data_IF_572848603793
#
_entry.id   IF_572848603793
#
_cell.length_a   1.000
_cell.length_b   1.000
_cell.length_c   1.000
_cell.angle_alpha   90.00
_cell.angle_beta   90.00
_cell.angle_gamma   90.00
#
_symmetry.space_group_name_H-M   'P 1'
#
loop_
_entity.id
_entity.type
_entity.pdbx_description
1 polymer ?
#
# COMPACT_ATOMS: atom_id res chain seq x y z
N UNK A 1 -21.37 -2.93 26.09
CA UNK A 1 -22.17 -2.56 25.52
C UNK A 1 -22.40 -0.95 26.81
N UNK A 2 -21.78 0.05 25.73
CA UNK A 2 -22.48 1.66 25.85
C UNK A 2 -23.47 2.45 25.90
N UNK A 3 -23.95 3.34 26.62
CA UNK A 3 -24.59 3.95 26.27
C UNK A 3 -24.64 5.95 26.33
N UNK A 4 -25.29 6.96 25.95
CA UNK A 4 -24.97 7.85 25.37
C UNK A 4 -23.51 8.37 25.47
N UNK A 5 -23.17 9.25 26.34
CA UNK A 5 -21.26 9.70 25.95
C UNK A 5 -20.33 8.89 26.28
N UNK A 6 -20.72 7.37 26.97
CA UNK A 6 -19.65 5.87 26.60
C UNK A 6 -19.39 5.73 25.49
N UNK A 7 -20.40 5.55 24.39
CA UNK A 7 -20.29 5.58 22.97
C UNK A 7 -19.20 6.09 22.17
N UNK A 8 -19.22 7.53 22.57
CA UNK A 8 -18.43 8.41 22.21
C UNK A 8 -18.44 8.81 20.57
N UNK A 9 -20.24 8.86 20.64
CA UNK A 9 -20.55 9.16 19.24
C UNK A 9 -20.41 10.57 18.25
N UNK A 10 -19.51 9.98 16.83
CA UNK A 10 -18.94 11.40 16.51
C UNK A 10 -20.22 11.93 15.95
N UNK A 11 -21.67 11.69 15.76
CA UNK A 11 -22.57 12.33 15.10
C UNK A 11 -22.96 13.81 16.70
N UNK A 12 -22.89 13.34 17.76
CA UNK A 12 -23.01 13.80 18.70
C UNK A 12 -21.88 14.73 19.19
N UNK A 13 -20.73 14.80 18.52
CA UNK A 13 -19.44 15.87 18.99
C UNK A 13 -18.47 14.59 19.79
N UNK A 14 -18.83 13.63 20.63
CA UNK A 14 -18.17 13.13 21.32
C UNK A 14 -17.16 11.57 21.23
N UNK A 15 -16.57 12.12 20.30
CA UNK A 15 -15.43 11.13 19.47
C UNK A 15 -14.56 10.65 20.96
N UNK A 16 -13.93 11.83 21.40
CA UNK A 16 -12.88 11.41 22.65
C UNK A 16 -13.66 11.52 23.97
N UNK A 17 -14.77 11.56 23.98
CA UNK A 17 -15.10 11.40 25.74
C UNK A 17 -15.63 9.86 25.70
N UNK A 18 -15.42 9.21 24.61
CA UNK A 18 -15.88 7.86 24.99
C UNK A 18 -14.76 7.26 25.69
N UNK A 19 -15.19 6.03 26.09
CA UNK A 19 -14.38 5.00 26.87
C UNK A 19 -13.54 4.27 25.86
N UNK A 20 -13.34 4.25 24.65
CA UNK A 20 -12.27 4.22 23.67
C UNK A 20 -11.98 4.74 22.71
N UNK A 21 -10.64 4.90 22.93
CA UNK A 21 -9.93 5.91 21.77
C UNK A 21 -10.40 5.13 20.56
N UNK A 22 -10.91 6.45 19.30
CA UNK A 22 -11.87 6.06 18.10
C UNK A 22 -10.65 6.23 16.95
N UNK A 23 -9.64 6.94 17.57
CA UNK A 23 -8.27 7.24 16.10
C UNK A 23 -7.50 6.12 15.81
N UNK A 24 -6.89 5.31 17.54
CA UNK A 24 -5.34 4.40 17.65
C UNK A 24 -4.34 5.40 17.90
N UNK A 25 -3.39 4.62 17.50
CA UNK A 25 -2.10 5.06 17.33
C UNK A 25 -1.67 4.26 15.78
N UNK A 26 -1.61 5.34 14.67
CA UNK A 26 -1.54 4.74 13.09
C UNK A 26 -0.14 4.51 13.18
N UNK A 27 0.49 3.28 12.11
CA UNK A 27 1.41 3.23 10.96
C UNK A 27 0.73 3.47 9.90
N UNK A 28 1.24 4.35 9.09
CA UNK A 28 1.06 4.59 7.61
C UNK A 28 1.87 4.67 6.87
N UNK A 29 2.85 4.35 6.29
CA UNK A 29 3.92 4.63 5.49
C UNK A 29 4.52 6.00 4.45
N UNK A 30 2.88 6.11 3.88
CA UNK A 30 2.54 7.28 3.07
C UNK A 30 2.02 8.38 4.09
N UNK A 31 1.49 8.40 4.95
CA UNK A 31 1.14 9.52 5.95
C UNK A 31 2.23 9.83 6.60
N UNK A 32 3.62 9.08 6.69
CA UNK A 32 4.74 9.04 7.34
C UNK A 32 5.89 9.42 6.75
N UNK A 33 5.18 10.28 5.28
CA UNK A 33 5.90 10.58 3.73
C UNK A 33 6.94 9.76 3.46
N UNK A 34 6.63 8.57 4.05
CA UNK A 34 7.39 7.67 2.57
C UNK A 34 6.14 6.88 1.55
N UNK A 35 6.24 7.60 0.50
CA UNK A 35 5.03 7.40 -0.33
C UNK A 35 5.60 6.25 -1.54
N UNK A 36 6.84 5.80 -1.20
CA UNK A 36 7.14 4.75 -2.34
C UNK A 36 7.12 3.03 -1.67
N UNK A 37 7.10 2.69 -0.03
CA UNK A 37 7.10 1.97 0.46
C UNK A 37 6.05 0.62 -0.11
N UNK A 38 4.52 0.84 0.20
CA UNK A 38 3.56 0.47 -0.32
C UNK A 38 2.68 0.68 -1.70
N UNK A 39 2.62 -0.20 -2.27
CA UNK A 39 1.81 0.12 -3.55
C UNK A 39 2.01 -1.01 -4.78
N UNK A 40 1.09 -0.18 -6.02
CA UNK A 40 0.80 -1.38 -7.09
C UNK A 40 2.17 -1.49 -8.38
N UNK A 41 3.05 -2.69 -8.17
CA UNK A 41 4.22 -3.06 -9.23
C UNK A 41 5.11 -2.85 -8.65
N UNK A 42 6.29 -3.64 -9.28
CA UNK A 42 7.90 -3.51 -8.64
C UNK A 42 8.58 -2.34 -8.34
N UNK A 43 8.11 -1.24 -8.64
CA UNK A 43 8.65 -0.02 -8.31
C UNK A 43 8.25 0.54 -7.20
N UNK A 44 7.91 0.14 -6.03
CA UNK A 44 7.24 -0.25 -4.29
C UNK A 44 7.82 -1.59 -3.74
N UNK A 45 8.56 -0.82 -2.51
CA UNK A 45 9.45 -2.02 -1.77
C UNK A 45 8.64 -3.30 -1.58
N UNK A 46 7.04 -2.54 -1.68
CA UNK A 46 6.37 -4.08 -1.08
C UNK A 46 4.98 -3.35 -1.95
N UNK A 47 5.38 -4.70 -3.18
CA UNK A 47 4.34 -4.55 -4.57
C UNK A 47 2.93 -5.12 -4.11
N UNK A 48 2.03 -4.17 -3.99
CA UNK A 48 0.32 -4.80 -3.79
C UNK A 48 0.03 -5.42 -4.75
N UNK A 49 0.14 -5.07 -5.74
CA UNK A 49 -0.04 -6.49 -7.82
C UNK A 49 -0.05 -7.84 -6.74
N UNK A 50 0.40 -8.27 -6.07
CA UNK A 50 0.77 -9.80 -5.70
C UNK A 50 0.64 -9.93 -4.26
N UNK A 51 0.78 -11.29 -3.92
CA UNK A 51 0.70 -11.52 -2.43
C UNK A 51 1.99 -11.53 -1.47
N UNK A 52 1.79 -10.73 -0.38
CA UNK A 52 2.74 -11.15 0.51
C UNK A 52 2.55 -11.62 1.81
N UNK A 53 3.55 -11.73 3.04
CA UNK A 53 3.25 -12.06 4.40
C UNK A 53 3.29 -11.05 4.74
N UNK A 54 2.76 -10.36 5.61
CA UNK A 54 2.74 -9.46 6.88
C UNK A 54 2.80 -10.02 8.46
N UNK A 55 4.28 -9.76 8.64
CA UNK A 55 4.24 -10.14 10.03
C UNK A 55 4.13 -9.05 11.01
N UNK A 56 3.78 -9.25 12.06
CA UNK A 56 3.39 -8.19 13.05
C UNK A 56 3.64 -8.80 14.36
N UNK A 57 4.88 -7.80 15.48
CA UNK A 57 5.49 -8.10 16.57
C UNK A 57 5.05 -7.52 17.35
N UNK A 58 4.41 -8.44 18.46
CA UNK A 58 4.09 -7.52 19.92
C UNK A 58 5.32 -7.55 21.29
N UNK A 59 6.08 -6.58 21.23
CA UNK A 59 6.98 -6.44 21.73
C UNK A 59 6.69 -6.09 23.80
N UNK A 60 7.16 -6.89 24.68
CA UNK A 60 6.97 -6.20 26.09
C UNK A 60 8.35 -5.89 26.45
N UNK A 61 8.34 -5.14 27.21
CA UNK A 61 8.95 -4.27 28.32
C UNK A 61 10.35 -5.15 28.90
N UNK A 62 10.26 -6.91 28.68
CA UNK A 62 11.32 -7.32 29.94
C UNK A 62 11.13 -8.58 28.44
N UNK A 63 10.83 -8.63 27.58
CA UNK A 63 10.82 -9.79 26.40
C UNK A 63 9.99 -10.90 26.82
N UNK A 64 9.56 -10.80 28.02
CA UNK A 64 8.23 -12.03 28.24
C UNK A 64 6.88 -11.58 27.67
N UNK A 65 6.39 -12.52 28.19
CA UNK A 65 4.51 -12.91 28.10
C UNK A 65 4.16 -12.32 28.78
N UNK A 66 4.51 -11.95 30.27
CA UNK A 66 3.97 -11.03 31.46
C UNK A 66 4.45 -9.35 31.30
N UNK A 67 5.72 -8.86 30.52
CA UNK A 67 5.67 -7.68 30.40
C UNK A 67 5.11 -6.71 29.99
N UNK A 68 4.19 -5.58 30.07
CA UNK A 68 3.79 -4.84 29.76
C UNK A 68 4.39 -4.29 27.95
N UNK A 69 3.04 -4.37 27.19
CA UNK A 69 3.94 -4.25 25.59
C UNK A 69 3.73 -2.72 25.74
N UNK A 70 5.19 -3.03 24.93
CA UNK A 70 6.37 -1.59 24.78
C UNK A 70 5.85 -1.64 23.62
N UNK A 71 6.07 -1.93 22.35
CA UNK A 71 6.23 -1.39 20.99
C UNK A 71 5.22 -3.16 20.00
N UNK A 72 5.20 -2.37 18.98
CA UNK A 72 4.49 -3.08 18.15
C UNK A 72 5.16 -2.98 16.93
N UNK A 73 5.82 -3.95 16.52
CA UNK A 73 6.17 -3.45 14.91
C UNK A 73 5.80 -4.39 13.72
N UNK A 74 6.16 -4.11 12.77
CA UNK A 74 5.83 -4.69 11.32
C UNK A 74 7.21 -4.82 10.20
N UNK A 75 6.73 -6.16 9.49
CA UNK A 75 7.81 -6.08 8.70
C UNK A 75 6.62 -7.23 7.88
N UNK A 76 7.56 -7.20 6.53
CA UNK A 76 6.91 -8.14 5.37
C UNK A 76 7.69 -9.02 4.42
N UNK A 77 7.14 -10.22 4.28
CA UNK A 77 7.97 -11.34 3.47
C UNK A 77 7.06 -10.87 1.86
N UNK A 78 7.94 -10.83 1.04
CA UNK A 78 7.94 -10.50 -0.71
C UNK A 78 8.41 -11.33 -1.52
N UNK A 79 8.13 -12.28 -2.25
CA UNK A 79 9.17 -13.70 -3.11
C UNK A 79 10.45 -13.98 -1.75
N UNK A 80 10.42 -14.43 -0.97
CA UNK A 80 11.20 -14.62 -0.14
C UNK A 80 12.08 -13.87 0.34
N UNK A 81 11.73 -12.71 0.24
CA UNK A 81 12.79 -11.68 0.78
C UNK A 81 12.05 -11.06 1.98
N UNK A 82 13.02 -10.68 3.21
CA UNK A 82 12.16 -10.02 3.97
C UNK A 82 12.46 -8.40 3.77
N UNK A 83 11.45 -7.44 3.83
CA UNK A 83 11.71 -6.10 3.82
C UNK A 83 11.12 -5.76 5.18
N UNK A 84 11.53 -4.67 5.60
CA UNK A 84 11.60 -3.98 6.80
C UNK A 84 10.72 -2.99 6.30
N UNK A 85 10.15 -2.52 7.35
CA UNK A 85 9.51 -1.52 7.14
C UNK A 85 10.21 0.21 7.46
N UNK A 86 9.57 1.00 7.04
CA UNK A 86 10.74 2.03 6.87
C UNK A 86 10.42 3.44 7.79
N UNK A 87 11.55 3.62 8.35
CA UNK A 87 11.55 4.95 9.15
C UNK A 87 10.68 5.76 9.34
N UNK A 88 10.21 6.28 10.28
CA UNK A 88 9.55 7.13 10.09
C UNK A 88 10.15 8.98 10.40
N UNK A 89 9.88 9.13 8.57
CA UNK A 89 10.81 9.89 8.76
C UNK A 89 10.34 11.82 8.41
N UNK A 90 9.17 11.48 8.73
CA UNK A 90 8.48 13.08 9.35
C UNK A 90 9.06 13.30 10.39
N UNK A 91 9.39 12.75 11.18
CA UNK A 91 9.88 13.35 12.85
C UNK A 91 11.31 13.76 12.92
N UNK A 92 11.01 14.97 13.71
CA UNK A 92 12.13 15.61 13.47
C UNK A 92 13.67 14.77 13.72
N UNK A 93 13.66 14.18 14.72
CA UNK A 93 14.72 12.57 15.08
C UNK A 93 14.74 11.30 14.17
N UNK A 94 14.72 11.83 12.99
CA UNK A 94 13.99 10.46 11.69
C UNK A 94 15.87 10.83 11.16
N UNK A 95 16.48 9.51 11.67
CA UNK A 95 15.50 8.26 11.15
C UNK A 95 15.73 7.37 12.16
N UNK A 96 15.88 7.91 13.76
CA UNK A 96 16.05 7.52 15.33
C UNK A 96 14.76 6.86 15.36
N UNK A 97 13.36 7.02 14.60
CA UNK A 97 12.19 6.30 15.24
C UNK A 97 12.20 5.39 13.87
N UNK A 98 12.18 3.86 14.40
CA UNK A 98 11.63 2.86 13.67
C UNK A 98 10.32 2.99 13.81
N UNK A 99 10.16 2.15 12.40
CA UNK A 99 8.50 2.37 12.37
C UNK A 99 8.11 1.48 12.92
N UNK A 100 7.81 1.60 14.06
CA UNK A 100 6.88 0.70 15.56
C UNK A 100 6.26 1.78 16.10
N UNK A 101 5.06 1.32 17.11
CA UNK A 101 4.10 1.99 17.95
C UNK A 101 4.44 1.80 19.21
N UNK A 102 4.63 3.26 19.27
CA UNK A 102 5.35 2.82 21.21
C UNK A 102 4.89 3.95 21.69
N UNK A 103 4.51 4.00 22.80
CA UNK A 103 3.54 5.40 23.58
C UNK A 103 4.63 7.02 23.33
N UNK A 104 5.88 6.57 23.43
CA UNK A 104 6.64 7.84 22.33
C UNK A 104 6.24 8.37 20.88
N UNK A 105 6.55 7.28 20.54
CA UNK A 105 6.13 7.45 18.74
C UNK A 105 4.53 8.06 18.60
N UNK A 106 3.61 7.62 19.60
CA UNK A 106 2.22 7.74 19.01
C UNK A 106 2.32 9.58 19.64
N UNK A 107 2.77 9.74 20.75
CA UNK A 107 2.55 10.97 20.96
C UNK A 107 3.25 11.73 20.03
N UNK A 108 4.59 11.71 19.92
CA UNK A 108 5.72 12.70 18.77
C UNK A 108 4.39 12.65 17.66
N UNK A 109 3.87 11.71 17.14
CA UNK A 109 3.01 12.04 15.74
C UNK A 109 1.87 11.89 15.87
N UNK A 110 1.22 12.18 17.50
CA UNK A 110 -0.25 13.23 17.64
C UNK A 110 0.07 14.63 17.96
N UNK A 111 1.38 14.88 18.20
CA UNK A 111 1.83 16.58 18.32
C UNK A 111 1.60 17.24 16.63
N UNK A 112 2.71 16.14 16.16
CA UNK A 112 2.99 16.81 14.73
C UNK A 112 1.75 17.08 14.27
N UNK A 113 1.03 16.24 14.15
CA UNK A 113 -0.45 16.16 13.57
C UNK A 113 -1.24 17.21 13.69
N UNK A 114 -1.31 18.01 15.22
CA UNK A 114 -2.10 18.44 15.59
C UNK A 114 -3.39 17.32 15.94
N UNK A 115 -3.05 16.58 16.83
CA UNK A 115 -4.61 15.56 17.23
C UNK A 115 -4.23 15.23 18.29
N UNK A 116 -5.45 15.11 19.29
CA UNK A 116 -5.74 14.70 20.47
C UNK A 116 -5.10 13.24 20.84
N UNK A 117 -4.10 13.01 21.67
CA UNK A 117 -3.66 11.94 21.85
C UNK A 117 -4.34 10.72 23.03
N UNK A 118 -5.90 10.64 22.44
CA UNK A 118 -6.85 9.79 23.29
C UNK A 118 -6.42 8.33 23.57
N UNK A 119 -5.36 8.02 22.77
CA UNK A 119 -4.54 6.66 22.39
C UNK A 119 -3.90 6.73 24.04
N UNK A 120 -2.87 7.89 24.31
CA UNK A 120 -2.35 7.94 25.38
C UNK A 120 -3.40 7.86 27.05
N UNK A 121 -4.41 8.65 26.50
CA UNK A 121 -5.42 8.93 27.69
C UNK A 121 -6.30 7.89 28.00
N UNK A 122 -6.28 6.62 27.09
CA UNK A 122 -6.94 5.52 27.23
C UNK A 122 -6.10 4.02 27.64
N UNK A 123 -4.38 4.73 28.02
CA UNK A 123 -3.60 4.22 28.61
C UNK A 123 -2.83 3.43 27.52
N UNK A 124 -2.47 3.67 26.45
CA UNK A 124 -1.64 3.23 25.41
C UNK A 124 -1.31 2.17 25.05
N UNK A 125 0.19 1.43 24.93
CA UNK A 125 0.23 0.31 24.70
C UNK A 125 0.15 -0.55 25.76
N UNK A 126 0.61 0.05 27.07
CA UNK A 126 0.39 -1.17 28.12
C UNK A 126 -1.54 -1.15 28.37
N UNK A 127 -2.48 -0.27 28.02
CA UNK A 127 -4.13 -0.92 28.12
C UNK A 127 -4.20 -1.48 27.10
N UNK A 128 -3.17 -1.49 25.87
CA UNK A 128 -3.26 -2.70 24.60
C UNK A 128 -3.26 -3.67 24.54
N UNK A 129 -1.86 -3.94 25.93
CA UNK A 129 -1.04 -5.10 25.97
C UNK A 129 -2.53 -6.03 27.38
N UNK A 130 -2.76 -5.30 27.99
CA UNK A 130 -3.87 -5.80 29.20
C UNK A 130 -5.07 -6.09 28.27
N UNK A 131 -5.41 -5.51 27.35
CA UNK A 131 -6.39 -6.43 26.39
C UNK A 131 -5.96 -7.33 25.82
N UNK A 132 -4.68 -7.14 24.98
CA UNK A 132 -4.48 -8.95 24.37
C UNK A 132 -4.51 -9.99 25.09
N UNK A 133 -3.89 -9.37 26.52
CA UNK A 133 -3.96 -10.80 27.46
C UNK A 133 -4.97 -11.74 27.65
N UNK A 134 -6.20 -10.55 27.64
CA UNK A 134 -7.54 -10.87 27.97
C UNK A 134 -7.94 -12.04 26.42
N UNK A 135 -7.16 -12.16 25.78
CA UNK A 135 -7.69 -12.83 24.46
C UNK A 135 -8.63 -12.29 23.55
N UNK A 136 -8.31 -12.13 22.24
CA UNK A 136 -8.58 -11.30 21.48
C UNK A 136 -9.18 -12.16 20.58
N UNK A 137 -10.51 -12.37 19.05
CA UNK A 137 -10.71 -12.88 18.47
C UNK A 137 -10.21 -12.06 17.09
N UNK A 138 -9.66 -13.00 16.46
CA UNK A 138 -9.15 -12.96 14.77
C UNK A 138 -10.55 -12.43 14.02
N UNK A 139 -10.58 -11.37 13.66
CA UNK A 139 -11.41 -10.89 12.40
C UNK A 139 -11.01 -10.55 11.04
N UNK A 140 -11.81 -11.19 10.19
CA UNK A 140 -11.34 -10.95 8.53
C UNK A 140 -12.68 -10.16 8.10
N UNK A 141 -12.13 -8.89 7.28
CA UNK A 141 -13.25 -8.72 6.54
C UNK A 141 -12.57 -7.60 5.59
N UNK A 142 -14.22 -7.19 4.79
CA UNK A 142 -13.96 -6.55 3.34
C UNK A 142 -15.22 -5.54 3.56
N UNK A 143 -15.02 -4.22 3.41
CA UNK A 143 -16.06 -3.30 3.47
C UNK A 143 -15.41 -2.15 2.59
N UNK A 144 -16.12 -1.08 2.47
CA UNK A 144 -16.72 0.26 2.12
C UNK A 144 -17.13 1.58 3.13
N UNK A 145 -16.63 2.79 3.12
CA UNK A 145 -16.63 2.98 4.32
C UNK A 145 -17.90 4.00 3.57
N UNK A 146 -19.13 3.81 4.66
CA UNK A 146 -19.76 5.18 4.24
C UNK A 146 -20.25 6.43 4.34
N UNK A 147 -19.53 6.76 5.83
CA UNK A 147 -19.27 7.81 6.83
C UNK A 147 -18.27 8.30 5.93
N UNK A 148 -16.98 8.27 5.50
CA UNK A 148 -15.45 9.05 5.13
C UNK A 148 -15.18 8.70 4.02
N UNK A 149 -15.35 7.66 2.96
CA UNK A 149 -15.01 7.26 2.05
C UNK A 149 -13.65 6.42 1.53
N UNK A 150 -13.24 5.57 3.03
CA UNK A 150 -12.22 4.96 2.96
C UNK A 150 -10.77 6.21 2.89
N UNK A 151 -11.15 7.87 3.01
CA UNK A 151 -10.06 8.95 3.23
C UNK A 151 -9.14 9.22 3.94
N UNK A 152 -9.44 8.39 5.00
CA UNK A 152 -8.97 8.28 6.31
C UNK A 152 -7.72 7.07 6.15
N UNK A 153 -7.30 6.91 5.40
CA UNK A 153 -6.81 5.63 4.89
C UNK A 153 -6.23 5.47 3.50
N UNK A 154 -6.62 5.94 2.44
CA UNK A 154 -6.26 6.27 1.23
C UNK A 154 -5.85 7.43 0.09
N UNK A 155 -6.32 8.49 1.05
CA UNK A 155 -6.41 9.48 0.37
C UNK A 155 -6.02 11.45 1.52
N UNK A 156 -6.70 12.18 1.24
CA UNK A 156 -6.24 13.28 2.28
C UNK A 156 -7.25 13.38 3.15
N UNK A 157 -7.43 13.09 4.45
CA UNK A 157 -8.42 13.51 5.13
C UNK A 157 -7.83 14.30 6.57
N UNK A 158 -8.35 15.00 7.00
CA UNK A 158 -9.49 15.52 6.95
C UNK A 158 -9.64 16.44 5.58
N UNK A 159 -10.81 17.03 5.19
CA UNK A 159 -11.16 16.94 3.68
C UNK A 159 -11.14 18.88 4.34
N UNK A 160 -11.32 19.09 5.04
CA UNK A 160 -11.06 20.59 5.38
C UNK A 160 -9.81 21.06 5.38
N UNK A 161 -8.75 20.36 5.33
CA UNK A 161 -7.32 20.64 5.70
C UNK A 161 -6.42 20.72 4.39
N UNK A 162 -5.50 21.35 4.06
CA UNK A 162 -4.48 21.28 2.88
C UNK A 162 -3.95 20.01 2.49
N UNK A 163 -3.75 19.34 1.69
CA UNK A 163 -3.23 18.32 0.98
C UNK A 163 -1.67 18.50 1.62
N UNK A 164 -1.26 19.38 1.79
CA UNK A 164 0.41 19.60 2.04
C UNK A 164 0.83 19.82 3.59
N UNK A 165 -0.36 19.43 4.63
CA UNK A 165 -0.15 19.86 5.84
C UNK A 165 0.56 18.35 6.38
N UNK A 166 1.29 18.54 7.60
CA UNK A 166 1.78 17.02 7.94
C UNK A 166 0.47 16.15 8.40
N UNK A 167 0.56 15.12 8.09
CA UNK A 167 -0.56 13.78 8.72
C UNK A 167 -1.98 14.04 7.81
N UNK A 168 -2.35 15.17 6.74
CA UNK A 168 -3.69 14.96 6.25
C UNK A 168 -3.34 14.17 4.86
N UNK A 169 -2.22 13.84 4.08
CA UNK A 169 -2.02 12.60 3.24
C UNK A 169 -1.66 11.59 3.38
N UNK A 170 -2.74 10.51 2.87
CA UNK A 170 -2.45 9.67 3.59
C UNK A 170 -2.29 8.15 1.98
N UNK A 171 -2.85 8.63 1.34
CA UNK A 171 -2.16 7.99 -0.21
C UNK A 171 -2.71 8.65 -1.34
N UNK A 172 -2.73 8.45 -2.37
CA UNK A 172 -3.09 8.63 -4.16
C UNK A 172 -4.02 9.13 -4.03
N UNK A 173 -5.15 8.48 -3.22
CA UNK A 173 -6.11 8.05 -4.32
C UNK A 173 -7.33 9.80 -4.35
N UNK A 174 -8.11 10.14 -5.38
CA UNK A 174 -8.41 11.08 -5.46
C UNK A 174 -9.65 12.07 -3.69
N UNK A 175 -10.22 10.78 -3.27
CA UNK A 175 -10.83 11.14 -2.58
C UNK A 175 -12.16 11.72 -2.80
N UNK A 176 -13.06 11.97 -1.81
CA UNK A 176 -14.49 12.75 -1.82
C UNK A 176 -15.38 11.39 -2.58
N UNK A 177 -16.38 12.17 -3.73
CA UNK A 177 -17.04 11.27 -4.49
C UNK A 177 -16.54 10.39 -5.21
N UNK A 178 -15.19 10.61 -5.98
CA UNK A 178 -14.76 9.13 -6.67
C UNK A 178 -14.73 7.83 -5.38
N UNK A 179 -14.50 8.14 -4.47
CA UNK A 179 -14.50 6.78 -3.23
C UNK A 179 -15.52 6.89 -2.42
N UNK A 180 -16.74 7.03 -3.00
CA UNK A 180 -18.08 7.15 -2.38
C UNK A 180 -18.31 5.65 -2.47
N UNK A 181 -19.00 4.77 -1.43
CA UNK A 181 -19.79 3.55 -1.61
C UNK A 181 -20.52 3.10 -2.77
N UNK A 182 -21.11 4.30 -3.41
CA UNK A 182 -21.79 3.99 -5.02
C UNK A 182 -21.03 3.77 -5.89
N UNK A 183 -19.45 4.63 -6.06
CA UNK A 183 -19.17 4.66 -7.23
C UNK A 183 -17.35 3.49 -7.12
N UNK A 184 -17.33 3.26 -5.63
CA UNK A 184 -16.63 2.09 -5.61
C UNK A 184 -17.23 0.71 -6.02
N UNK A 185 -18.31 0.35 -5.30
CA UNK A 185 -18.96 -0.79 -5.77
C UNK A 185 -19.49 -0.48 -7.32
N UNK A 186 -19.98 0.62 -8.05
CA UNK A 186 -20.17 0.41 -9.72
C UNK A 186 -18.49 0.09 -10.18
N UNK A 187 -17.42 0.18 -9.74
CA UNK A 187 -15.88 0.64 -10.85
C UNK A 187 -15.58 -0.99 -10.73
N UNK A 188 -15.64 -1.47 -9.04
CA UNK A 188 -14.88 -2.67 -8.59
C UNK A 188 -15.87 -3.49 -7.83
N UNK A 189 -17.34 -4.05 -8.75
CA UNK A 189 -18.19 -5.18 -8.22
C UNK A 189 -17.83 -6.66 -7.97
N UNK A 190 -16.56 -6.69 -8.46
CA UNK A 190 -15.74 -8.15 -8.00
C UNK A 190 -14.60 -7.79 -7.15
N UNK A 191 -14.41 -6.56 -6.40
CA UNK A 191 -13.31 -6.80 -5.50
C UNK A 191 -13.67 -7.88 -4.16
N UNK A 192 -12.33 -8.51 -4.17
CA UNK A 192 -12.31 -9.61 -2.66
C UNK A 192 -10.82 -9.60 -2.31
N UNK A 193 -10.65 -9.94 -1.21
CA UNK A 193 -9.80 -9.79 -0.72
C UNK A 193 -8.89 -11.48 -0.01
N UNK A 194 -8.28 -11.82 0.17
CA UNK A 194 -7.57 -13.00 0.26
C UNK A 194 -6.86 -13.47 1.14
N UNK A 195 -7.42 -14.11 2.53
CA UNK A 195 -6.47 -14.09 3.92
C UNK A 195 -6.11 -15.72 3.71
N UNK A 196 -4.73 -15.60 4.03
CA UNK A 196 -3.76 -17.49 4.26
C UNK A 196 -2.77 -17.38 4.87
N UNK A 197 -2.52 -18.55 5.40
CA UNK A 197 -1.22 -18.99 5.67
C UNK A 197 -0.94 -18.04 7.24
N UNK A 198 -2.10 -18.08 8.03
CA UNK A 198 -2.20 -17.83 9.65
C UNK A 198 -1.69 -18.27 10.10
N UNK A 199 -0.50 -17.63 10.60
CA UNK A 199 0.55 -18.06 11.51
C UNK A 199 0.63 -17.90 13.01
N UNK A 200 0.46 -17.79 14.08
CA UNK A 200 0.68 -17.44 15.54
C UNK A 200 2.14 -18.17 16.10
N UNK A 201 2.95 -17.26 16.64
CA UNK A 201 4.24 -18.10 17.49
C UNK A 201 4.80 -17.10 18.00
N UNK A 202 5.90 -17.50 18.68
CA UNK A 202 6.87 -16.65 19.29
C UNK A 202 7.79 -15.62 18.56
N UNK A 203 8.20 -14.55 18.72
CA UNK A 203 9.19 -13.72 17.92
C UNK A 203 10.15 -14.70 17.37
N UNK A 204 10.18 -14.40 16.05
CA UNK A 204 11.17 -15.38 15.60
C UNK A 204 10.97 -16.38 14.18
N UNK A 205 9.56 -17.22 14.84
CA UNK A 205 9.17 -18.82 14.54
C UNK A 205 8.60 -18.87 13.65
N UNK A 206 7.88 -17.69 13.01
CA UNK A 206 6.82 -17.84 12.23
C UNK A 206 7.19 -17.71 10.61
N UNK A 207 8.40 -17.08 10.15
CA UNK A 207 8.69 -17.13 8.81
C UNK A 207 10.33 -17.95 9.03
N UNK A 208 10.89 -17.84 7.73
CA UNK A 208 12.23 -18.37 7.24
C UNK A 208 13.40 -17.05 6.92
N UNK A 209 12.81 -16.38 6.87
CA UNK A 209 13.88 -14.76 6.56
C UNK A 209 12.96 -13.41 7.91
N UNK A 210 13.92 -13.48 8.35
CA UNK A 210 13.89 -11.79 8.84
C UNK A 210 14.58 -10.40 8.58
N UNK A 211 14.20 -9.56 8.49
CA UNK A 211 15.07 -8.30 8.48
C UNK A 211 16.07 -8.42 9.47
N UNK A 212 17.70 -8.25 8.62
CA UNK A 212 18.79 -8.18 9.09
C UNK A 212 19.21 -9.66 9.53
N UNK A 213 18.46 -10.65 8.99
CA UNK A 213 19.48 -11.87 8.99
C UNK A 213 20.03 -11.67 7.50
N UNK A 214 21.22 -12.83 7.41
CA UNK A 214 21.77 -12.76 5.91
C UNK A 214 21.06 -14.24 5.60
N UNK A 215 20.29 -14.49 5.09
CA UNK A 215 19.18 -15.64 3.90
C UNK A 215 20.66 -16.14 3.29
N UNK A 216 20.16 -17.28 3.09
CA UNK A 216 21.32 -17.38 1.93
C UNK A 216 20.88 -17.11 0.62
N UNK A 217 22.47 -16.31 0.27
CA UNK A 217 22.55 -15.95 -1.29
C UNK A 217 21.70 -16.54 -2.42
N UNK A 218 20.59 -15.68 -2.79
CA UNK A 218 20.31 -16.05 -3.85
C UNK A 218 21.34 -16.61 -4.91
N UNK A 219 21.08 -17.53 -5.91
CA UNK A 219 22.32 -18.41 -6.79
C UNK A 219 22.19 -17.05 -7.46
N UNK A 220 24.07 -16.46 -7.40
CA UNK A 220 24.19 -15.45 -8.52
C UNK A 220 24.49 -16.27 -9.54
N UNK A 221 23.37 -15.37 -10.61
CA UNK A 221 23.78 -16.03 -11.63
C UNK A 221 25.41 -15.11 -12.88
N UNK A 222 26.21 -15.73 -12.50
CA UNK A 222 27.47 -15.95 -13.20
C UNK A 222 27.27 -15.81 -14.65
N UNK A 223 26.94 -14.36 -14.74
CA UNK A 223 27.43 -14.00 -16.30
C UNK A 223 27.93 -13.94 -16.61
N UNK A 224 28.83 -15.29 -17.60
CA UNK A 224 30.31 -15.24 -17.95
C UNK A 224 30.43 -14.48 -19.88
N UNK A 225 31.31 -13.32 -19.35
CA UNK A 225 31.57 -12.26 -20.21
C UNK A 225 32.37 -13.05 -21.18
N UNK A 226 31.86 -13.65 -21.92
CA UNK A 226 32.86 -14.52 -23.17
C UNK A 226 33.21 -13.31 -23.99
N UNK A 227 34.73 -12.79 -23.74
CA UNK A 227 34.97 -11.63 -24.95
C UNK A 227 35.53 -12.42 -26.51
N UNK A 228 35.25 -11.84 -27.60
CA UNK A 228 35.46 -11.94 -28.68
C UNK A 228 35.50 -10.58 -29.34
N UNK A 229 36.71 -10.48 -29.79
CA UNK A 229 37.88 -9.20 -29.88
C UNK A 229 36.78 -8.09 -31.19
N UNK A 230 37.09 -6.92 -31.32
CA UNK A 230 36.39 -5.70 -31.68
C UNK A 230 37.84 -5.27 -32.79
N UNK A 231 37.57 -4.94 -33.92
CA UNK A 231 38.47 -4.57 -34.61
C UNK A 231 39.00 -3.46 -34.42
N UNK A 232 39.92 -2.75 -34.79
CA UNK A 232 40.83 -2.04 -34.22
C UNK A 232 40.90 -0.35 -35.45
N UNK A 233 40.13 0.73 -35.19
CA UNK A 233 40.84 1.66 -35.89
C UNK A 233 40.62 2.99 -34.40
N UNK A 234 41.70 3.66 -35.06
CA UNK A 234 42.85 4.84 -34.46
C UNK A 234 43.00 6.05 -35.44
N UNK A 235 43.45 7.20 -34.86
CA UNK A 235 42.32 7.98 -34.56
C UNK A 235 42.07 9.29 -34.81
N UNK A 236 41.52 10.28 -34.54
CA UNK A 236 41.45 11.97 -35.01
C UNK A 236 40.95 12.37 -33.79
N UNK A 237 42.46 13.51 -33.35
CA UNK A 237 42.32 14.52 -32.38
C UNK A 237 41.61 15.65 -33.23
N UNK A 238 40.37 16.50 -32.56
CA UNK A 238 40.61 17.64 -32.13
C UNK A 238 39.46 18.35 -31.21
N UNK A 239 39.27 19.24 -30.56
CA UNK A 239 38.62 20.47 -29.91
C UNK A 239 37.76 20.26 -28.61
N UNK A 240 37.84 20.27 -27.51
CA UNK A 240 36.96 20.93 -26.24
C UNK A 240 35.82 21.84 -26.77
N UNK A 241 34.72 21.60 -26.68
CA UNK A 241 33.19 22.01 -26.46
C UNK A 241 32.88 21.46 -25.02
N UNK A 242 32.86 22.04 -23.63
CA UNK A 242 31.83 22.49 -22.83
C UNK A 242 30.49 22.15 -23.47
N UNK A 243 30.22 20.49 -23.01
CA UNK A 243 28.96 20.15 -23.48
C UNK A 243 27.86 20.33 -22.29
N UNK A 244 26.79 21.18 -21.74
CA UNK A 244 26.26 20.98 -20.78
C UNK A 244 25.68 19.89 -20.14
N UNK A 245 26.42 19.54 -18.91
CA UNK A 245 25.91 18.47 -17.86
C UNK A 245 24.88 17.99 -17.77
N UNK A 246 23.65 17.22 -18.12
CA UNK A 246 22.87 16.68 -17.67
C UNK A 246 22.19 17.83 -16.27
N UNK A 247 21.05 17.79 -16.33
CA UNK A 247 20.36 18.83 -15.50
C UNK A 247 20.42 17.89 -14.26
N UNK A 248 20.73 18.26 -13.12
CA UNK A 248 20.48 17.42 -11.97
C UNK A 248 19.00 17.38 -11.28
N UNK A 249 19.00 16.22 -10.18
CA UNK A 249 18.14 16.36 -9.86
C UNK A 249 17.25 17.60 -9.14
N UNK A 250 16.22 17.44 -9.60
CA UNK A 250 14.64 18.74 -9.83
C UNK A 250 15.11 19.79 -10.47
N UNK A 251 16.34 20.16 -11.15
CA UNK A 251 16.74 21.27 -12.36
C UNK A 251 15.85 20.75 -13.51
N UNK A 252 15.66 22.29 -13.58
CA UNK A 252 15.35 22.28 -15.31
C UNK A 252 16.14 21.46 -16.31
N UNK A 253 14.90 20.98 -17.14
CA UNK A 253 15.61 20.05 -18.32
C UNK A 253 14.82 20.44 -18.85
N UNK A 254 13.88 21.69 -19.56
CA UNK A 254 13.22 21.74 -20.66
C UNK A 254 12.17 23.26 -20.46
N UNK A 255 11.41 23.36 -21.49
CA UNK A 255 10.64 24.44 -21.22
C UNK A 255 10.78 25.55 -22.38
N UNK A 256 9.75 26.05 -23.21
CA UNK A 256 10.08 27.27 -24.03
C UNK A 256 10.93 28.04 -23.84
N UNK A 257 11.79 28.30 -24.51
CA UNK A 257 13.17 29.43 -24.71
C UNK A 257 14.35 29.16 -23.62
N UNK A 258 13.78 27.73 -23.08
CA UNK A 258 15.10 27.43 -22.33
C UNK A 258 16.25 27.06 -22.88
N UNK A 259 17.86 27.70 -22.56
CA UNK A 259 18.95 27.71 -22.83
C UNK A 259 19.74 26.76 -21.80
N UNK A 260 19.06 25.55 -21.43
CA UNK A 260 20.05 25.26 -20.33
C UNK A 260 19.82 23.61 -20.72
N UNK A 261 20.47 22.63 -20.07
CA UNK A 261 20.60 21.04 -20.13
C UNK A 261 19.07 19.93 -20.58
N UNK A 262 19.10 19.48 -21.53
CA UNK A 262 17.62 18.98 -22.12
C UNK A 262 17.40 17.31 -21.35
N UNK A 263 18.38 16.99 -21.03
CA UNK A 263 18.51 15.58 -20.11
C UNK A 263 19.34 15.90 -18.84
N UNK A 264 18.31 14.83 -17.59
CA UNK A 264 18.76 14.73 -16.36
C UNK A 264 19.76 13.72 -15.83
N UNK A 265 20.50 13.48 -14.82
CA UNK A 265 21.18 12.77 -14.42
C UNK A 265 20.78 11.60 -14.44
N UNK A 266 21.56 10.43 -14.05
CA UNK A 266 21.30 9.02 -13.70
C UNK A 266 20.23 8.66 -13.19
N UNK A 267 19.47 7.99 -13.50
CA UNK A 267 18.12 7.84 -13.02
C UNK A 267 16.79 8.32 -12.68
N UNK A 268 16.92 9.91 -13.51
CA UNK A 268 16.01 10.66 -13.63
C UNK A 268 15.25 10.79 -15.19
N UNK A 269 14.51 11.54 -15.51
CA UNK A 269 13.39 11.68 -16.82
C UNK A 269 12.73 13.14 -16.66
N UNK A 270 13.35 13.47 -17.59
CA UNK A 270 12.74 15.28 -17.69
C UNK A 270 10.99 14.93 -18.24
N UNK A 271 10.38 15.61 -16.90
CA UNK A 271 9.32 15.53 -16.62
C UNK A 271 8.71 17.05 -17.40
N UNK A 272 7.48 17.31 -18.52
CA UNK A 272 7.48 18.41 -18.57
C UNK A 272 6.11 18.91 -17.75
N UNK A 273 6.01 20.10 -17.09
CA UNK A 273 5.03 20.49 -16.18
C UNK A 273 4.46 21.14 -16.49
N UNK A 274 4.52 22.42 -17.79
CA UNK A 274 4.06 23.70 -18.49
C UNK A 274 4.74 23.90 -19.79
N UNK A 275 4.42 24.67 -20.34
CA UNK A 275 5.17 25.14 -21.89
C UNK A 275 6.36 25.65 -21.63
N UNK A 276 6.26 26.22 -20.22
CA UNK A 276 7.88 26.97 -20.35
C UNK A 276 8.56 26.17 -19.40
N UNK A 277 8.05 24.85 -18.42
CA UNK A 277 8.67 24.58 -17.66
C UNK A 277 8.97 23.01 -17.98
N UNK A 278 9.91 22.19 -17.64
CA UNK A 278 10.41 20.96 -17.68
C UNK A 278 10.70 20.48 -16.68
N UNK A 279 11.15 19.75 -15.33
CA UNK A 279 12.12 19.49 -14.73
C UNK A 279 12.40 18.18 -14.35
N UNK A 280 13.61 17.91 -14.45
CA UNK A 280 14.58 16.38 -14.14
C UNK A 280 13.41 15.35 -12.42
N UNK A 281 12.41 14.79 -13.16
CA UNK A 281 11.89 14.01 -11.81
C UNK A 281 12.32 12.44 -11.91
N UNK A 282 12.01 11.30 -10.44
CA UNK A 282 12.68 10.26 -11.01
C UNK A 282 12.39 9.56 -12.22
N UNK A 283 12.85 8.65 -13.11
CA UNK A 283 12.65 8.43 -14.15
C UNK A 283 12.31 6.41 -14.31
N UNK A 284 11.72 6.60 -14.75
CA UNK A 284 11.26 4.75 -15.25
C UNK A 284 11.56 4.58 -16.44
N UNK A 285 12.82 4.23 -16.67
CA UNK A 285 12.80 4.04 -18.37
C UNK A 285 11.74 3.05 -19.12
N UNK A 286 11.35 3.50 -19.89
CA UNK A 286 11.40 2.83 -21.51
C UNK A 286 10.33 3.79 -22.28
N UNK A 287 11.32 3.17 -23.70
CA UNK A 287 10.65 3.98 -24.94
C UNK A 287 9.84 3.36 -25.73
N UNK A 288 8.76 4.28 -26.27
CA UNK A 288 8.46 4.58 -27.71
C UNK A 288 7.26 3.51 -27.82
N UNK A 289 6.02 3.58 -28.31
CA UNK A 289 5.37 3.59 -30.00
C UNK A 289 4.16 4.34 -30.24
N UNK A 290 4.09 4.70 -30.76
CA UNK A 290 2.83 6.09 -31.54
C UNK A 290 2.03 4.46 -31.95
N UNK A 291 0.32 4.57 -31.81
CA UNK A 291 -0.85 4.25 -32.98
C UNK A 291 -1.63 5.27 -33.15
N UNK A 292 -2.28 5.97 -34.04
CA UNK A 292 -3.21 6.69 -34.01
C UNK A 292 -4.55 6.19 -33.71
N UNK A 293 -5.66 6.89 -33.84
CA UNK A 293 -7.27 6.78 -33.02
C UNK A 293 -7.93 6.87 -34.74
N UNK A 294 -8.49 5.82 -35.08
CA UNK A 294 -9.26 5.77 -36.04
C UNK A 294 -10.82 5.78 -35.70
N UNK A 295 -11.96 6.02 -36.18
CA UNK A 295 -12.91 6.51 -35.86
C UNK A 295 -13.74 5.80 -35.91
N UNK A 296 -15.09 5.34 -35.35
CA UNK A 296 -16.43 5.06 -36.12
C UNK A 296 -17.30 3.76 -35.35
N UNK A 297 -18.30 3.70 -35.21
CA UNK A 297 -19.16 2.94 -35.16
C UNK A 297 -20.29 2.46 -33.80
N UNK A 298 -20.40 3.47 -33.95
CA UNK A 298 -22.52 3.02 -32.75
C UNK A 298 -22.66 2.00 -33.38
N UNK A 299 -23.54 0.89 -33.22
CA UNK A 299 -25.05 1.12 -32.54
C UNK A 299 -25.87 -0.32 -32.15
N UNK A 300 -26.79 0.00 -31.52
CA UNK A 300 -28.08 -0.56 -31.01
C UNK A 300 -27.89 -1.70 -30.21
N UNK A 301 -28.93 -1.34 -28.86
CA UNK A 301 -30.06 -0.82 -28.51
C UNK A 301 -30.92 -2.78 -29.53
N UNK A 302 -31.05 -3.51 -28.25
CA UNK A 302 -32.36 -4.36 -28.59
C UNK A 302 -32.64 -4.56 -26.82
N UNK A 303 -34.02 -4.01 -26.15
CA UNK A 303 -34.33 -4.43 -24.74
C UNK A 303 -35.31 -5.40 -25.00
N UNK A 304 -36.77 -5.70 -23.81
CA UNK A 304 -36.44 -6.62 -22.58
C UNK A 304 -37.50 -7.40 -22.91
N UNK A 305 -36.86 -8.69 -22.47
CA UNK A 305 -38.87 -9.25 -22.10
C UNK A 305 -38.14 -10.43 -20.93
N UNK A 306 -39.08 -10.40 -19.55
CA UNK A 306 -39.92 -10.65 -18.82
C UNK A 306 -39.58 -12.02 -18.43
N UNK A 307 -39.47 -12.35 -17.24
CA UNK A 307 -40.31 -13.23 -16.85
C UNK A 307 -40.11 -13.88 -15.15
N UNK A 308 -40.39 -13.30 -14.21
CA UNK A 308 -40.91 -13.87 -13.28
C UNK A 308 -41.09 -15.36 -13.04
N UNK A 309 -40.32 -15.98 -11.93
CA UNK A 309 -40.74 -17.22 -10.96
C UNK A 309 -40.71 -17.13 -9.89
N UNK A 310 -40.88 -17.19 -8.88
CA UNK A 310 -41.16 -16.94 -7.61
C UNK A 310 -41.12 -18.87 -7.48
N UNK A 311 -40.59 -19.68 -6.56
CA UNK A 311 -40.44 -20.93 -5.61
C UNK A 311 -39.74 -20.89 -4.33
N UNK A 312 -40.63 -20.51 -3.29
CA UNK A 312 -40.42 -21.14 -2.04
C UNK A 312 -41.02 -22.22 -1.37
N UNK A 313 -40.29 -23.27 -1.16
CA UNK A 313 -40.84 -24.29 0.35
C UNK A 313 -39.80 -24.79 0.64
N UNK A 314 -39.85 -24.06 2.12
CA UNK A 314 -39.49 -24.54 3.72
C UNK A 314 -38.55 -25.44 3.67
N UNK A 315 -37.80 -25.11 4.75
CA UNK A 315 -36.73 -25.63 5.85
C UNK A 315 -36.65 -27.51 6.51
N UNK A 316 -35.68 -27.61 6.65
CA UNK A 316 -35.61 -28.37 7.74
C UNK A 316 -34.47 -29.21 8.00
N UNK A 317 -34.07 -28.71 9.15
CA UNK A 317 -32.67 -29.72 9.75
C UNK A 317 -31.97 -30.99 9.42
N UNK A 318 -30.74 -30.71 9.15
CA UNK A 318 -30.39 -31.81 10.34
C UNK A 318 -28.37 -31.18 10.14
N UNK A 319 -27.74 -31.17 11.15
CA UNK A 319 -26.20 -31.40 11.16
C UNK A 319 -26.07 -33.04 11.51
N UNK A 320 -25.52 -33.24 10.80
CA UNK A 320 -24.02 -34.37 11.37
C UNK A 320 -24.16 -34.77 9.53
N UNK A 321 -22.29 -34.34 9.29
CA UNK A 321 -21.36 -35.20 8.13
C UNK A 321 -20.53 -34.02 7.80
N UNK A 322 -19.47 -33.69 8.87
CA UNK A 322 -18.55 -32.97 7.94
C UNK A 322 -17.40 -33.21 8.91
N UNK A 323 -17.11 -34.82 8.74
CA UNK A 323 -16.26 -34.99 8.63
C UNK A 323 -15.92 -36.28 7.25
N UNK A 324 -15.12 -36.27 6.19
CA UNK A 324 -14.47 -36.63 5.44
C UNK A 324 -15.60 -36.18 3.83
N UNK A 325 -15.29 -35.28 3.68
CA UNK A 325 -15.03 -34.70 1.74
C UNK A 325 -14.08 -33.65 1.41
N UNK A 326 -13.43 -33.81 1.92
CA UNK A 326 -11.53 -32.46 2.07
C UNK A 326 -10.78 -32.92 1.15
N UNK A 327 -10.32 -33.87 0.36
CA UNK A 327 -9.37 -34.13 -1.02
C UNK A 327 -9.76 -34.64 -2.12
N UNK A 328 -10.68 -34.42 -2.88
CA UNK A 328 -11.08 -34.88 -3.81
C UNK A 328 -11.90 -33.84 -5.35
N UNK A 329 -11.55 -32.73 -4.49
CA UNK A 329 -12.09 -31.39 -5.65
C UNK A 329 -10.50 -30.86 -6.03
N UNK A 330 -9.75 -31.05 -6.40
CA UNK A 330 -8.64 -30.36 -6.77
C UNK A 330 -7.96 -30.67 -8.08
N UNK A 331 -8.75 -31.92 -8.67
CA UNK A 331 -8.05 -32.36 -10.32
C UNK A 331 -8.84 -32.71 -10.96
N UNK A 332 -9.39 -31.69 -11.82
CA UNK A 332 -9.45 -31.45 -13.20
C UNK A 332 -10.26 -29.88 -13.16
N UNK A 333 -9.06 -28.94 -14.13
CA UNK A 333 -9.53 -27.69 -14.86
C UNK A 333 -9.01 -27.68 -15.93
N UNK A 334 -9.73 -27.45 -17.11
CA UNK A 334 -8.81 -27.55 -18.62
C UNK A 334 -8.00 -26.10 -18.47
N UNK A 335 -7.16 -25.96 -19.13
CA UNK A 335 -5.99 -25.11 -19.93
C UNK A 335 -6.90 -23.88 -21.27
N UNK A 336 -7.09 -22.79 -20.34
CA UNK A 336 -7.39 -21.87 -21.55
C UNK A 336 -6.37 -20.45 -21.52
N UNK A 337 -6.12 -19.90 -22.54
CA UNK A 337 -4.87 -18.92 -22.73
C UNK A 337 -5.23 -17.90 -22.09
N UNK A 338 -4.55 -16.91 -22.09
CA UNK A 338 -4.27 -15.61 -21.41
C UNK A 338 -5.03 -14.31 -22.63
N UNK A 339 -5.11 -13.71 -21.67
CA UNK A 339 -5.79 -12.68 -22.61
C UNK A 339 -5.52 -11.16 -21.56
N UNK A 340 -4.71 -10.57 -21.95
CA UNK A 340 -4.21 -9.15 -21.29
C UNK A 340 -5.15 -7.92 -21.85
N UNK A 341 -6.04 -7.78 -20.31
CA UNK A 341 -5.93 -6.34 -20.15
C UNK A 341 -5.05 -5.18 -19.70
N UNK A 342 -4.91 -4.61 -20.17
CA UNK A 342 -3.66 -3.27 -20.15
C UNK A 342 -4.60 -2.60 -19.25
N UNK A 343 -3.95 -1.93 -18.08
CA UNK A 343 -4.89 -1.03 -17.36
C UNK A 343 -3.96 0.21 -17.19
N UNK A 344 -4.37 1.16 -18.06
CA UNK A 344 -3.53 2.87 -17.68
C UNK A 344 -4.09 3.94 -16.84
N UNK A 345 -3.74 4.02 -15.65
CA UNK A 345 -4.21 5.19 -14.80
C UNK A 345 -3.32 4.86 -13.89
N UNK A 346 -3.19 6.02 -12.79
CA UNK A 346 -2.99 5.31 -10.94
C UNK A 346 -4.24 4.91 -10.15
N UNK A 347 -4.49 3.34 -10.33
CA UNK A 347 -5.78 2.72 -10.31
C UNK A 347 -5.21 2.89 -8.76
N UNK A 348 -6.02 3.20 -7.58
CA UNK A 348 -6.96 3.21 -6.65
C UNK A 348 -7.66 1.79 -6.68
N UNK A 349 -6.64 0.52 -7.44
CA UNK A 349 -7.87 -0.95 -7.32
C UNK A 349 -7.20 -1.26 -6.02
N UNK A 350 -8.33 -1.82 -5.17
CA UNK A 350 -8.46 -3.11 -3.89
C UNK A 350 -7.58 -4.00 -4.71
N UNK A 351 -6.43 -4.39 -4.27
CA UNK A 351 -5.35 -4.98 -5.14
C UNK A 351 -6.10 -6.68 -5.82
N UNK A 352 -6.28 -6.08 -7.33
CA UNK A 352 -6.69 -7.72 -7.92
C UNK A 352 -5.54 -8.82 -7.73
N UNK A 353 -5.38 -9.51 -6.90
CA UNK A 353 -4.26 -10.46 -6.50
C UNK A 353 -5.06 -12.09 -7.06
N UNK A 354 -4.25 -12.63 -8.19
CA UNK A 354 -4.45 -13.43 -8.88
C UNK A 354 -4.76 -14.69 -7.87
N UNK A 355 -5.84 -15.76 -8.15
CA UNK A 355 -6.50 -16.37 -7.49
C UNK A 355 -4.91 -18.04 -7.57
N UNK A 356 -4.64 -18.37 -6.54
CA UNK A 356 -4.05 -19.67 -6.72
C UNK A 356 -5.37 -21.20 -6.47
#
# INVERSE_FOLDING_TARGET
>A
MCSGTECGDNDSGERYDGVCDKDGCDINPFRNQNTTFYGPGAQWAVDSSRPMTVVTQFLTTDGTDSGDLSEIRRFYVQDGRAVASPSITILPKAPSYPDSITDQSCKDMKELFDNPNDFQDKGGNKAMGESLNRGHVAAFSLWDDIDVHMMWLDSAYPEDRERGEPGVLRGMCPGGEDSSPRNVRSKHPQGYVTFANVAIGEIGSTQSVYPGTTGPEPPTASTTTTTSPVATVKPTTTATATQPSCAKAWKQCGGRNHNGPTCCEEGWSCVVDNEWYSQCKPGTDTAFAQAKKGRDGRQKFLGPSFMQSKAEIKASAQAKKMETVLTDFWRDAPDLTLSEGAANGPDCKASKIHKI
#
